data_IF_580865186158
#
_entry.id   IF_580865186158
#
_cell.length_a   1.000
_cell.length_b   1.000
_cell.length_c   1.000
_cell.angle_alpha   90.00
_cell.angle_beta   90.00
_cell.angle_gamma   90.00
#
_symmetry.space_group_name_H-M   'P 1'
#
loop_
_entity.id
_entity.type
_entity.pdbx_description
1 polymer ?
#
# COMPACT_ATOMS: atom_id res chain seq x y z
N UNK A 1 25.36 -76.89 -13.76
CA UNK A 1 24.44 -77.91 -14.01
C UNK A 1 23.12 -77.22 -14.03
N UNK A 2 22.27 -77.13 -15.08
CA UNK A 2 21.51 -77.90 -16.17
C UNK A 2 21.51 -76.69 -17.43
N UNK A 3 21.85 -76.34 -18.51
CA UNK A 3 21.95 -76.77 -19.78
C UNK A 3 20.47 -77.75 -20.16
N UNK A 4 20.04 -76.74 -21.12
CA UNK A 4 19.29 -77.69 -22.21
C UNK A 4 18.86 -76.78 -23.31
N UNK A 5 19.75 -76.68 -24.67
CA UNK A 5 19.27 -76.12 -26.23
C UNK A 5 17.99 -77.29 -25.75
N UNK A 6 17.36 -76.04 -27.10
CA UNK A 6 16.71 -76.74 -28.42
C UNK A 6 16.92 -75.75 -29.42
N UNK A 7 16.91 -76.16 -30.52
CA UNK A 7 17.43 -75.38 -31.72
C UNK A 7 16.14 -75.81 -33.01
N UNK A 8 16.02 -74.75 -33.84
CA UNK A 8 15.67 -74.05 -35.56
C UNK A 8 14.16 -73.89 -34.76
N UNK A 9 13.78 -73.09 -36.11
CA UNK A 9 13.88 -73.11 -37.23
C UNK A 9 13.48 -72.03 -38.03
N UNK A 10 13.93 -71.43 -39.03
CA UNK A 10 14.01 -69.96 -39.16
C UNK A 10 12.88 -70.63 -41.29
N UNK A 11 11.98 -69.51 -40.87
CA UNK A 11 11.04 -69.71 -42.16
C UNK A 11 10.84 -67.70 -42.47
N UNK A 12 11.55 -67.49 -43.32
CA UNK A 12 11.56 -66.25 -43.98
C UNK A 12 10.14 -66.07 -44.17
N UNK A 13 9.38 -64.85 -43.84
CA UNK A 13 8.00 -64.40 -44.58
C UNK A 13 7.90 -63.32 -44.72
N UNK A 14 8.15 -62.99 -46.56
CA UNK A 14 8.12 -61.54 -47.19
C UNK A 14 6.95 -60.54 -46.33
N UNK A 15 7.94 -59.21 -46.36
CA UNK A 15 7.37 -58.36 -45.79
C UNK A 15 6.17 -57.66 -46.98
N UNK A 16 5.55 -57.39 -47.48
CA UNK A 16 4.11 -57.20 -47.96
C UNK A 16 4.28 -55.25 -46.97
N UNK A 17 4.87 -54.86 -48.23
CA UNK A 17 4.24 -53.00 -47.78
C UNK A 17 3.19 -53.08 -47.79
N UNK A 18 2.52 -52.43 -46.65
CA UNK A 18 1.47 -51.68 -46.65
C UNK A 18 1.43 -50.63 -46.55
N UNK A 19 0.76 -49.44 -47.40
CA UNK A 19 0.87 -48.03 -47.36
C UNK A 19 0.20 -47.84 -46.58
N UNK A 20 1.38 -46.67 -45.33
CA UNK A 20 1.22 -46.10 -44.20
C UNK A 20 -0.05 -44.96 -44.65
N UNK A 21 -1.40 -45.36 -44.64
CA UNK A 21 -2.41 -44.16 -44.51
C UNK A 21 -2.10 -43.31 -43.38
N UNK A 22 -1.70 -42.01 -43.54
CA UNK A 22 -2.18 -40.86 -42.47
C UNK A 22 -2.58 -40.75 -41.61
N UNK A 23 -2.78 -41.05 -40.88
CA UNK A 23 -3.70 -41.09 -39.52
C UNK A 23 -3.19 -40.75 -38.12
N UNK A 24 -1.67 -40.02 -37.69
CA UNK A 24 -1.09 -39.79 -37.07
C UNK A 24 -0.58 -38.25 -36.78
N UNK A 25 -2.11 -37.61 -36.70
CA UNK A 25 -1.25 -35.77 -36.39
C UNK A 25 -2.47 -35.65 -35.63
N UNK A 26 -3.56 -36.02 -35.06
CA UNK A 26 -4.69 -35.31 -34.00
C UNK A 26 -4.62 -35.57 -33.00
N UNK A 27 -4.26 -36.87 -32.34
CA UNK A 27 -3.49 -37.29 -30.98
C UNK A 27 -2.80 -35.84 -30.32
N UNK A 28 -1.59 -36.13 -31.05
CA UNK A 28 -0.79 -35.12 -30.43
C UNK A 28 -0.74 -33.75 -29.60
N UNK A 29 -1.66 -33.17 -30.79
CA UNK A 29 -2.56 -31.52 -30.55
C UNK A 29 -2.93 -31.71 -29.29
N UNK A 30 -3.69 -32.58 -28.66
CA UNK A 30 -5.05 -32.65 -28.44
C UNK A 30 -4.28 -32.92 -26.26
N UNK A 31 -3.00 -34.09 -26.29
CA UNK A 31 -2.22 -33.61 -25.10
C UNK A 31 -1.43 -32.59 -24.76
N UNK A 32 -0.62 -32.03 -25.95
CA UNK A 32 -0.33 -30.40 -25.61
C UNK A 32 -1.12 -29.09 -24.90
N UNK A 33 -2.49 -28.99 -25.56
CA UNK A 33 -3.34 -28.25 -25.01
C UNK A 33 -4.04 -28.33 -23.90
N UNK A 34 -4.21 -29.88 -23.07
CA UNK A 34 -4.76 -29.95 -21.75
C UNK A 34 -3.16 -30.32 -20.62
N UNK A 35 -2.23 -30.29 -21.35
CA UNK A 35 -0.74 -29.88 -20.72
C UNK A 35 -1.01 -28.59 -20.49
N UNK A 36 -1.21 -27.49 -21.15
CA UNK A 36 -0.79 -26.04 -21.03
C UNK A 36 -1.89 -25.24 -20.40
N UNK A 37 -3.27 -26.20 -19.81
CA UNK A 37 -4.51 -25.48 -18.93
C UNK A 37 -3.92 -25.81 -17.55
N UNK A 38 -2.84 -26.44 -17.26
CA UNK A 38 -2.80 -26.90 -15.67
C UNK A 38 -1.73 -25.83 -14.74
N UNK A 39 -1.36 -24.67 -15.57
CA UNK A 39 -0.53 -23.91 -14.88
C UNK A 39 -0.60 -22.41 -14.92
N UNK A 40 -1.99 -21.62 -15.04
CA UNK A 40 -2.79 -20.81 -15.02
C UNK A 40 -3.13 -20.53 -13.62
N UNK A 41 -2.26 -21.35 -12.21
CA UNK A 41 -2.45 -21.31 -11.04
C UNK A 41 -2.69 -19.58 -11.06
N UNK A 42 -3.73 -18.72 -11.59
CA UNK A 42 -4.04 -17.63 -10.76
C UNK A 42 -4.11 -17.67 -9.25
N UNK A 43 -2.20 -16.56 -8.93
CA UNK A 43 -2.08 -16.94 -7.51
C UNK A 43 -2.72 -15.54 -6.95
N UNK A 44 -3.83 -15.40 -6.10
CA UNK A 44 -4.49 -14.56 -5.63
C UNK A 44 -3.97 -13.10 -4.73
N UNK A 45 -3.00 -12.77 -5.04
CA UNK A 45 -2.13 -11.49 -4.82
C UNK A 45 -3.33 -10.66 -3.51
N UNK A 46 -3.16 -10.65 -2.61
CA UNK A 46 -3.38 -9.55 -1.41
C UNK A 46 -3.57 -8.55 -1.80
N UNK A 47 -4.51 -7.61 -2.19
CA UNK A 47 -4.88 -6.26 -2.45
C UNK A 47 -5.28 -5.69 -0.83
N UNK A 48 -5.01 -4.08 -1.10
CA UNK A 48 -5.90 -3.64 0.20
C UNK A 48 -7.74 -4.09 0.18
N UNK A 49 -8.20 -4.15 -0.89
CA UNK A 49 -9.32 -4.40 -1.24
C UNK A 49 -10.15 -6.04 -0.97
N UNK A 50 -9.00 -6.85 -0.39
CA UNK A 50 -9.27 -7.99 -0.37
C UNK A 50 -10.05 -8.71 0.83
N UNK A 51 -11.53 -9.34 0.75
CA UNK A 51 -12.03 -9.69 1.91
C UNK A 51 -11.24 -10.26 2.79
N UNK A 52 -11.60 -9.74 4.53
CA UNK A 52 -10.84 -9.80 5.78
C UNK A 52 -9.48 -9.49 5.86
N UNK A 53 -8.71 -8.89 4.74
CA UNK A 53 -7.85 -8.49 4.66
C UNK A 53 -7.02 -7.55 6.11
N UNK A 54 -6.32 -7.79 6.75
CA UNK A 54 -5.32 -6.94 7.57
C UNK A 54 -4.73 -5.74 6.82
N UNK A 55 -5.17 -4.60 6.99
CA UNK A 55 -4.04 -3.54 6.68
C UNK A 55 -3.40 -2.93 7.67
N UNK A 56 -2.17 -2.65 7.30
CA UNK A 56 -0.76 -2.55 8.58
C UNK A 56 -0.15 -1.31 7.53
N UNK A 57 0.48 -0.44 8.17
CA UNK A 57 1.66 0.58 7.76
C UNK A 57 3.21 -0.16 7.96
N UNK A 58 4.00 0.33 6.65
CA UNK A 58 5.37 0.37 6.70
C UNK A 58 5.80 -0.28 8.19
N UNK A 59 6.74 -1.04 8.44
CA UNK A 59 7.09 -0.94 9.55
C UNK A 59 6.44 -1.39 11.02
N UNK A 60 4.86 -1.36 10.93
CA UNK A 60 4.04 -2.02 12.32
C UNK A 60 4.78 -3.43 12.23
N UNK A 61 4.15 -3.84 12.97
CA UNK A 61 4.34 -5.40 13.91
C UNK A 61 2.35 -5.83 13.74
N UNK A 62 2.48 -6.80 13.94
CA UNK A 62 1.38 -7.87 14.25
C UNK A 62 1.80 -8.39 15.29
N UNK A 63 0.69 -7.72 16.16
CA UNK A 63 0.37 -8.52 17.51
C UNK A 63 -0.75 -9.78 17.34
N UNK A 64 -0.91 -10.92 17.66
CA UNK A 64 -1.77 -12.12 17.89
C UNK A 64 -2.47 -11.90 19.69
N UNK A 65 -3.56 -12.28 19.69
CA UNK A 65 -3.87 -12.72 21.08
C UNK A 65 -3.03 -13.74 21.28
N UNK A 66 -3.45 -13.53 22.77
CA UNK A 66 -2.31 -14.59 23.59
C UNK A 66 -2.53 -16.12 23.33
N UNK A 67 -1.67 -17.12 23.28
CA UNK A 67 -1.96 -18.59 22.95
C UNK A 67 -2.53 -18.84 24.23
N UNK A 68 -3.23 -19.84 24.41
CA UNK A 68 -4.29 -20.65 25.18
C UNK A 68 -3.38 -21.82 26.06
N UNK A 69 -3.34 -21.21 27.45
CA UNK A 69 -2.64 -22.00 28.22
C UNK A 69 -1.98 -23.01 27.68
N UNK A 70 -0.38 -23.36 27.84
CA UNK A 70 0.30 -24.62 27.43
C UNK A 70 0.53 -24.65 25.97
N UNK A 71 0.02 -24.11 25.99
CA UNK A 71 0.45 -24.05 23.92
C UNK A 71 1.41 -22.70 23.10
N UNK A 72 1.73 -22.74 22.21
CA UNK A 72 2.41 -21.82 21.57
C UNK A 72 2.05 -21.39 20.10
N UNK A 73 1.70 -20.18 19.99
CA UNK A 73 1.76 -20.01 18.59
C UNK A 73 2.58 -20.51 17.83
N UNK A 74 2.31 -21.33 16.18
CA UNK A 74 3.07 -21.15 14.68
C UNK A 74 2.74 -20.68 13.89
N UNK A 75 4.01 -19.52 13.42
CA UNK A 75 3.24 -18.80 12.66
C UNK A 75 4.23 -19.09 11.12
N UNK A 76 3.67 -19.12 9.94
CA UNK A 76 4.45 -19.50 8.55
C UNK A 76 3.99 -18.32 7.64
N UNK A 77 4.73 -17.75 6.86
CA UNK A 77 4.46 -16.93 5.69
C UNK A 77 4.53 -17.32 4.23
N UNK A 78 3.46 -16.92 3.29
CA UNK A 78 3.62 -16.61 1.79
C UNK A 78 3.32 -15.73 1.12
N UNK A 79 4.08 -15.45 0.03
CA UNK A 79 3.73 -14.46 -0.45
C UNK A 79 2.49 -14.50 -1.33
N UNK A 80 1.83 -16.03 -1.63
CA UNK A 80 0.66 -16.56 -2.30
C UNK A 80 -0.01 -17.06 -1.65
N UNK A 81 -1.52 -17.51 -1.64
CA UNK A 81 -1.82 -18.41 -1.27
C UNK A 81 -1.91 -19.52 -1.09
N UNK A 82 -1.53 -20.59 -0.18
CA UNK A 82 -1.15 -22.58 -0.21
C UNK A 82 -1.50 -22.74 1.01
N UNK A 83 -1.80 -24.06 0.56
CA UNK A 83 -2.19 -25.02 1.92
C UNK A 83 -0.90 -25.50 2.76
N UNK A 84 0.24 -25.27 1.79
CA UNK A 84 1.69 -26.18 2.35
C UNK A 84 2.59 -24.81 2.50
N UNK A 85 2.78 -23.80 3.27
CA UNK A 85 3.26 -22.37 3.80
C UNK A 85 4.58 -23.44 4.96
N UNK A 86 5.80 -22.66 3.91
CA UNK A 86 7.05 -23.28 4.76
C UNK A 86 7.85 -22.27 5.48
N UNK A 87 7.64 -21.22 5.21
CA UNK A 87 8.47 -19.90 5.40
C UNK A 87 8.50 -19.85 7.17
N UNK A 88 8.51 -20.09 8.21
CA UNK A 88 8.14 -20.12 9.83
C UNK A 88 9.09 -18.56 9.93
N UNK A 89 8.03 -17.70 10.91
CA UNK A 89 8.21 -16.33 11.10
C UNK A 89 8.43 -16.63 12.83
N UNK A 90 9.32 -16.34 13.27
CA UNK A 90 9.74 -16.02 14.33
C UNK A 90 9.32 -14.93 15.24
N UNK A 91 8.00 -15.11 16.40
CA UNK A 91 7.51 -14.30 16.96
C UNK A 91 8.27 -13.74 18.25
N UNK A 92 8.50 -12.73 18.20
CA UNK A 92 8.73 -11.49 19.63
C UNK A 92 8.07 -11.96 20.96
N UNK A 93 7.99 -11.95 22.01
CA UNK A 93 7.25 -12.12 22.96
C UNK A 93 6.41 -12.95 22.92
N UNK A 94 6.50 -14.47 22.12
CA UNK A 94 5.36 -15.93 21.86
C UNK A 94 3.91 -15.49 20.95
N UNK A 95 3.78 -14.05 20.66
CA UNK A 95 2.51 -13.66 19.95
C UNK A 95 2.60 -12.82 19.07
N UNK A 96 3.63 -12.17 19.04
CA UNK A 96 3.97 -10.94 18.18
C UNK A 96 5.40 -10.63 16.89
N UNK A 97 4.47 -10.91 15.58
CA UNK A 97 5.34 -11.00 14.69
C UNK A 97 5.66 -9.47 14.69
N UNK A 98 7.43 -9.26 14.69
CA UNK A 98 8.09 -8.40 14.79
C UNK A 98 7.65 -7.07 13.66
N UNK A 99 7.96 -5.46 13.77
CA UNK A 99 8.12 -4.60 13.08
C UNK A 99 9.44 -4.55 12.22
N UNK A 100 9.13 -4.51 10.94
CA UNK A 100 10.12 -4.68 9.70
C UNK A 100 10.08 -6.33 9.10
N UNK A 101 9.51 -7.49 9.90
CA UNK A 101 9.16 -8.37 9.68
C UNK A 101 7.75 -8.73 8.70
N UNK A 102 6.67 -8.04 8.75
CA UNK A 102 5.70 -8.03 8.28
C UNK A 102 5.74 -7.31 6.77
N UNK A 103 4.93 -8.18 6.13
CA UNK A 103 5.16 -8.17 4.59
C UNK A 103 3.68 -8.83 3.61
N UNK A 104 3.81 -7.77 2.53
CA UNK A 104 2.19 -8.29 1.99
C UNK A 104 2.39 -9.76 1.56
N UNK A 105 1.14 -10.49 2.01
CA UNK A 105 1.48 -11.98 1.74
C UNK A 105 0.18 -12.63 3.00
N UNK A 106 0.38 -13.93 2.82
CA UNK A 106 -0.70 -14.81 3.97
C UNK A 106 0.02 -15.74 4.91
N UNK A 107 -0.07 -15.29 5.86
CA UNK A 107 -0.06 -15.33 7.19
C UNK A 107 -0.76 -16.96 7.21
N UNK A 108 -0.25 -17.91 7.88
CA UNK A 108 -1.19 -19.13 8.44
C UNK A 108 -0.57 -19.10 9.88
N UNK A 109 -1.75 -18.89 11.38
CA UNK A 109 -1.41 -19.53 11.86
C UNK A 109 -1.97 -20.61 12.19
N UNK A 110 -1.14 -21.19 13.27
CA UNK A 110 -1.57 -22.57 14.29
C UNK A 110 -0.80 -22.53 15.64
N UNK A 111 -1.44 -23.49 16.50
CA UNK A 111 -1.05 -23.72 17.62
C UNK A 111 -0.52 -25.14 17.79
N UNK A 112 0.36 -24.93 18.82
CA UNK A 112 0.94 -26.72 19.49
C UNK A 112 1.06 -26.52 20.84
N UNK A 113 0.58 -27.71 21.43
CA UNK A 113 1.05 -27.73 22.53
C UNK A 113 2.22 -27.77 23.24
N UNK A 114 2.86 -27.11 24.18
CA UNK A 114 4.41 -27.30 24.94
C UNK A 114 4.56 -28.90 25.21
N UNK A 115 3.77 -29.87 24.92
CA UNK A 115 3.89 -31.26 25.30
C UNK A 115 4.89 -31.58 24.20
N UNK A 116 5.30 -32.77 24.54
CA UNK A 116 6.25 -33.11 23.67
C UNK A 116 5.35 -34.00 22.70
N UNK A 117 5.68 -34.42 21.81
CA UNK A 117 4.93 -35.24 20.84
C UNK A 117 3.24 -34.96 20.23
N UNK A 118 3.16 -33.77 20.62
CA UNK A 118 2.02 -33.05 20.43
C UNK A 118 1.92 -32.89 18.34
N UNK A 119 0.74 -33.08 18.24
CA UNK A 119 0.08 -32.49 17.24
C UNK A 119 -0.17 -31.09 17.06
N UNK A 120 0.12 -30.62 15.67
CA UNK A 120 0.19 -29.00 15.59
C UNK A 120 -1.46 -28.98 15.02
N UNK A 121 -2.23 -27.86 15.11
CA UNK A 121 -3.23 -27.48 15.13
C UNK A 121 -3.92 -27.25 13.25
N UNK A 122 -4.52 -27.34 12.95
CA UNK A 122 -5.08 -27.25 11.41
C UNK A 122 -4.39 -25.29 10.96
N UNK A 123 -4.13 -25.12 10.14
CA UNK A 123 -4.09 -23.18 10.13
C UNK A 123 -4.80 -22.52 9.61
N UNK A 124 -5.19 -21.23 10.42
CA UNK A 124 -6.04 -20.41 10.25
C UNK A 124 -5.20 -19.40 9.21
N UNK A 125 -5.96 -19.08 7.79
CA UNK A 125 -5.08 -18.04 6.82
C UNK A 125 -5.84 -16.72 7.17
N UNK A 126 -4.23 -15.85 7.09
CA UNK A 126 -4.47 -14.33 7.36
C UNK A 126 -3.89 -13.49 6.32
N UNK A 127 -4.92 -12.99 5.26
CA UNK A 127 -4.48 -11.89 4.44
C UNK A 127 -3.67 -10.94 5.11
N UNK A 128 -2.62 -10.44 4.98
CA UNK A 128 -2.04 -9.01 5.33
C UNK A 128 -1.84 -8.45 3.99
N UNK A 129 -2.18 -7.21 3.85
CA UNK A 129 -1.34 -6.17 3.16
C UNK A 129 -0.29 -4.47 4.31
N UNK A 130 0.75 -4.57 3.46
CA UNK A 130 1.41 -3.66 4.34
C UNK A 130 1.34 -2.53 3.23
N UNK A 131 1.30 -1.49 3.57
CA UNK A 131 0.95 -0.15 2.82
C UNK A 131 1.97 0.27 3.03
N UNK A 132 2.78 1.14 1.60
CA UNK A 132 3.85 1.39 1.49
C UNK A 132 3.94 2.82 2.11
N UNK A 133 5.25 3.49 2.94
CA UNK A 133 5.23 4.81 3.06
C UNK A 133 5.02 6.02 2.32
N UNK A 134 4.01 6.68 2.74
CA UNK A 134 3.64 7.59 2.19
C UNK A 134 4.76 8.76 2.54
N UNK A 135 5.14 10.29 1.46
CA UNK A 135 5.72 11.18 1.57
C UNK A 135 4.61 12.37 1.59
N UNK A 136 4.57 13.15 2.78
CA UNK A 136 3.52 13.95 2.63
C UNK A 136 4.52 15.31 2.65
N UNK A 137 4.34 16.19 2.15
CA UNK A 137 4.75 17.86 2.25
C UNK A 137 3.85 18.71 1.59
N UNK A 138 4.08 20.18 1.56
CA UNK A 138 3.50 21.44 1.11
C UNK A 138 4.41 22.29 0.88
N UNK A 139 3.73 22.99 -0.33
CA UNK A 139 5.05 24.52 -0.52
C UNK A 139 4.20 25.79 0.22
N UNK A 140 4.63 25.76 1.35
CA UNK A 140 3.71 26.94 2.22
C UNK A 140 4.14 28.75 1.34
N UNK A 141 2.85 29.23 1.45
CA UNK A 141 2.90 30.80 0.98
C UNK A 141 2.86 31.53 2.15
N UNK A 142 3.29 32.43 1.87
CA UNK A 142 3.32 33.58 3.12
C UNK A 142 2.23 34.98 2.42
N UNK A 143 1.69 35.51 3.18
CA UNK A 143 1.09 36.39 2.27
C UNK A 143 0.15 37.67 3.08
N UNK A 144 -0.41 38.13 2.34
CA UNK A 144 -1.12 39.84 3.40
C UNK A 144 -2.42 39.13 3.79
N UNK A 145 -2.56 39.48 5.21
CA UNK A 145 -4.03 39.61 5.92
C UNK A 145 -5.03 39.46 5.05
N UNK A 146 -5.53 40.30 4.25
CA UNK A 146 -6.49 40.43 3.06
C UNK A 146 -6.53 39.61 1.78
N UNK A 147 -5.08 39.13 1.88
CA UNK A 147 -5.39 38.43 0.50
C UNK A 147 -4.37 36.88 0.43
N UNK A 148 -5.37 36.00 1.19
CA UNK A 148 -4.80 34.56 1.39
C UNK A 148 -4.50 33.70 0.02
N UNK A 149 -2.88 33.51 0.18
CA UNK A 149 -2.52 32.46 -0.93
C UNK A 149 -2.54 31.11 -0.07
N UNK A 150 -3.15 30.53 -1.63
CA UNK A 150 -3.48 28.73 -1.10
C UNK A 150 -1.92 27.78 -1.01
N UNK A 151 -1.84 27.47 0.56
CA UNK A 151 -0.89 26.02 0.64
C UNK A 151 -0.98 25.04 -0.42
N UNK A 152 0.30 24.70 -1.05
CA UNK A 152 -0.05 23.62 -2.13
C UNK A 152 0.37 22.33 -1.53
N UNK A 153 -0.46 21.33 -1.18
CA UNK A 153 -0.05 20.09 -0.78
C UNK A 153 0.41 19.02 -1.65
N UNK A 154 1.03 18.59 -1.63
CA UNK A 154 2.08 17.70 -2.09
C UNK A 154 1.90 16.17 -1.25
N UNK A 155 1.46 14.94 -1.84
CA UNK A 155 1.24 13.73 -1.36
C UNK A 155 1.28 12.76 -2.47
N UNK A 156 2.48 11.64 -1.69
CA UNK A 156 3.23 10.73 -3.17
C UNK A 156 3.22 9.48 -2.01
N UNK A 157 3.12 8.23 -3.23
CA UNK A 157 3.02 7.27 -2.93
C UNK A 157 3.80 6.08 -3.59
N UNK A 158 4.64 4.91 -3.70
CA UNK A 158 5.29 4.36 -4.18
C UNK A 158 4.26 2.73 -3.84
N UNK A 159 3.68 3.18 -3.79
CA UNK A 159 2.23 2.11 -3.50
C UNK A 159 1.75 1.65 -4.54
N UNK A 160 1.53 0.27 -5.58
CA UNK A 160 0.90 0.50 -6.48
C UNK A 160 -0.64 0.22 -6.79
N UNK A 161 -1.10 -0.22 -5.60
CA UNK A 161 -2.45 -0.85 -5.43
C UNK A 161 -3.47 0.22 -4.52
N UNK A 162 -3.07 1.65 -4.29
CA UNK A 162 -3.85 2.73 -3.43
C UNK A 162 -3.22 4.28 -3.72
N UNK A 163 -3.94 4.69 -4.42
CA UNK A 163 -3.52 6.09 -5.16
C UNK A 163 -4.92 7.11 -4.30
N UNK A 164 -5.32 7.18 -3.59
CA UNK A 164 -6.56 7.89 -2.85
C UNK A 164 -6.05 8.09 -1.63
N UNK A 165 -5.92 9.36 -1.17
CA UNK A 165 -5.31 9.59 -0.01
C UNK A 165 -6.63 10.54 0.35
N UNK A 166 -6.71 10.98 1.86
CA UNK A 166 -7.86 11.66 2.93
C UNK A 166 -7.14 12.85 3.30
N UNK A 167 -7.14 14.00 3.66
CA UNK A 167 -6.08 15.01 4.19
C UNK A 167 -6.88 15.84 5.06
N UNK A 168 -6.48 16.48 5.95
CA UNK A 168 -6.30 17.22 6.83
C UNK A 168 -6.01 18.02 7.34
N UNK A 169 -5.88 19.69 7.36
CA UNK A 169 -5.11 20.55 7.66
C UNK A 169 -5.42 21.12 9.22
N UNK A 170 -3.70 21.56 9.79
CA UNK A 170 -4.44 22.10 11.79
C UNK A 170 -3.30 22.85 11.58
N UNK A 171 -3.72 23.85 12.36
CA UNK A 171 -2.90 25.11 13.43
C UNK A 171 -2.38 24.54 14.44
N UNK A 172 -0.63 24.41 14.45
CA UNK A 172 -0.23 24.31 15.57
C UNK A 172 0.61 25.51 16.65
N UNK A 173 0.20 25.18 17.66
CA UNK A 173 0.69 25.94 18.62
C UNK A 173 1.58 25.32 19.66
N UNK A 174 2.77 25.45 20.03
CA UNK A 174 3.60 24.64 20.57
C UNK A 174 3.87 23.06 20.18
N UNK A 175 3.32 22.20 21.14
CA UNK A 175 3.14 20.89 20.76
C UNK A 175 1.59 20.81 20.23
N UNK A 176 0.48 21.70 20.19
CA UNK A 176 -0.37 21.01 20.08
C UNK A 176 -1.01 21.36 18.49
N UNK A 177 -1.49 20.57 17.93
CA UNK A 177 -2.74 20.53 16.95
C UNK A 177 -3.90 20.92 17.00
N UNK A 178 -4.30 21.64 16.74
CA UNK A 178 -5.94 22.00 16.17
C UNK A 178 -6.71 21.92 14.80
N UNK A 179 -7.15 20.98 14.62
CA UNK A 179 -7.63 20.89 13.06
C UNK A 179 -8.77 22.01 12.67
N UNK A 180 -7.92 22.33 11.12
CA UNK A 180 -9.10 23.26 10.52
C UNK A 180 -10.15 22.71 10.23
N UNK A 181 -11.26 23.11 10.91
CA UNK A 181 -12.50 22.97 10.58
C UNK A 181 -12.90 22.87 8.68
N UNK A 182 -13.34 21.64 8.56
CA UNK A 182 -13.70 21.44 6.81
C UNK A 182 -12.46 21.79 5.62
N UNK A 183 -11.26 21.45 6.66
CA UNK A 183 -9.71 21.47 5.49
C UNK A 183 -9.43 20.12 5.35
N UNK A 184 -10.17 19.78 4.41
CA UNK A 184 -10.20 17.86 3.28
C UNK A 184 -9.35 18.17 2.48
N UNK A 185 -9.08 19.17 1.82
CA UNK A 185 -8.76 18.97 0.66
C UNK A 185 -7.10 19.06 0.78
N UNK A 186 -6.46 18.35 -0.70
CA UNK A 186 -5.13 18.31 -0.10
C UNK A 186 -4.48 19.77 -0.33
N UNK A 187 -5.18 20.62 -1.01
CA UNK A 187 -4.61 21.97 -1.14
C UNK A 187 -5.12 23.01 -0.46
N UNK A 188 -4.80 23.72 0.96
CA UNK A 188 -5.45 25.12 1.68
C UNK A 188 -5.28 26.69 1.54
N UNK A 189 -6.13 27.35 1.50
CA UNK A 189 -6.18 28.18 1.29
C UNK A 189 -7.25 28.70 2.48
N UNK A 190 -6.08 29.68 3.34
CA UNK A 190 -6.70 30.01 4.61
C UNK A 190 -7.60 30.86 4.57
N UNK A 191 -8.97 31.49 5.52
CA UNK A 191 -9.70 32.29 4.89
C UNK A 191 -9.22 33.73 5.84
N UNK A 192 -9.50 35.05 5.52
CA UNK A 192 -9.17 36.06 6.36
C UNK A 192 -10.03 36.07 8.21
N UNK A 193 -10.89 35.78 7.90
CA UNK A 193 -11.71 35.67 9.40
C UNK A 193 -10.65 34.34 10.22
N UNK A 194 -10.03 33.84 10.03
CA UNK A 194 -9.16 32.31 10.51
C UNK A 194 -7.73 33.15 10.45
N UNK A 195 -7.23 33.86 9.99
CA UNK A 195 -6.10 34.34 10.33
C UNK A 195 -5.90 35.91 11.37
N UNK A 196 -4.74 35.35 11.65
CA UNK A 196 -3.94 36.67 12.16
C UNK A 196 -2.78 36.80 12.09
N UNK A 197 -2.37 38.24 12.34
CA UNK A 197 -0.96 38.52 11.51
C UNK A 197 0.28 38.14 12.61
N UNK A 198 1.31 37.88 11.79
CA UNK A 198 1.98 36.92 12.81
C UNK A 198 2.61 35.64 11.60
N UNK A 199 3.33 35.09 12.44
CA UNK A 199 3.69 33.47 12.33
C UNK A 199 2.79 32.64 12.69
N UNK A 200 2.08 31.89 11.61
CA UNK A 200 1.47 30.97 11.74
C UNK A 200 2.20 28.89 11.43
N UNK A 201 1.86 28.39 12.19
CA UNK A 201 2.49 27.08 11.88
C UNK A 201 1.43 26.49 11.44
N UNK A 202 1.51 26.10 10.24
CA UNK A 202 0.60 24.94 9.77
C UNK A 202 1.11 23.63 8.95
N UNK A 203 0.14 22.62 9.79
CA UNK A 203 0.28 21.13 9.50
C UNK A 203 -0.47 20.84 8.75
N UNK A 204 0.22 19.63 7.50
CA UNK A 204 -0.73 18.82 6.63
C UNK A 204 -0.57 17.39 7.29
N UNK A 205 -1.73 16.85 7.37
CA UNK A 205 -2.01 15.63 7.85
C UNK A 205 -2.16 14.58 6.21
N UNK A 206 -1.96 13.72 5.80
CA UNK A 206 -2.61 12.66 4.84
C UNK A 206 -2.33 11.41 5.32
N UNK A 207 -3.32 10.35 4.83
CA UNK A 207 -3.51 9.00 5.06
C UNK A 207 -3.99 8.30 3.71
N UNK A 208 -3.83 6.71 3.58
CA UNK A 208 -4.63 6.34 2.66
C UNK A 208 -6.05 6.08 3.06
N UNK A 209 -6.83 6.31 2.30
CA UNK A 209 -7.92 6.34 2.25
C UNK A 209 -8.73 4.71 1.46
N UNK A 210 -9.03 3.91 2.16
CA UNK A 210 -9.12 2.96 1.63
C UNK A 210 -11.18 2.17 2.11
N UNK A 211 -11.70 2.23 1.61
CA UNK A 211 -13.28 2.29 1.33
C UNK A 211 -13.68 4.09 2.50
N UNK A 212 -14.04 3.72 3.60
CA UNK A 212 -14.16 5.06 4.37
C UNK A 212 -13.22 5.34 5.67
N UNK A 213 -12.39 4.59 5.61
CA UNK A 213 -11.28 4.33 6.70
C UNK A 213 -9.63 5.07 6.00
N UNK A 214 -9.73 5.64 7.22
CA UNK A 214 -7.72 6.36 6.87
C UNK A 214 -6.53 5.54 7.87
N UNK A 215 -5.50 5.49 6.81
CA UNK A 215 -4.71 4.21 7.38
C UNK A 215 -3.23 5.20 7.29
N UNK A 216 -2.47 4.91 7.84
CA UNK A 216 -0.79 5.23 8.40
C UNK A 216 -0.85 6.90 7.60
N UNK A 217 -1.05 7.61 8.79
CA UNK A 217 -1.42 8.93 8.64
C UNK A 217 0.81 10.03 8.89
N UNK A 218 0.86 10.07 7.79
CA UNK A 218 2.18 11.30 7.91
C UNK A 218 1.83 12.71 7.49
N UNK A 219 2.86 13.48 8.20
CA UNK A 219 2.14 14.74 8.64
C UNK A 219 3.40 15.77 7.57
N UNK A 220 3.38 16.85 7.30
CA UNK A 220 4.29 17.84 6.88
C UNK A 220 3.88 19.02 8.04
N UNK A 221 4.96 20.35 7.88
CA UNK A 221 4.46 20.94 9.19
C UNK A 221 5.87 22.48 8.54
N UNK A 222 4.99 23.40 8.08
CA UNK A 222 5.87 24.29 7.32
C UNK A 222 4.90 25.98 8.31
N UNK A 223 5.79 27.15 8.32
CA UNK A 223 5.58 28.19 9.15
C UNK A 223 5.40 29.06 7.78
N UNK A 224 3.89 30.30 8.33
CA UNK A 224 3.36 31.01 7.41
C UNK A 224 3.56 32.00 8.20
N UNK A 225 4.06 32.96 6.86
CA UNK A 225 3.87 34.81 7.94
C UNK A 225 2.82 35.00 7.26
N UNK A 226 1.87 35.83 8.23
CA UNK A 226 0.53 36.86 7.34
C UNK A 226 1.19 38.27 7.73
N UNK A 227 1.05 38.66 6.58
CA UNK A 227 1.45 40.59 7.12
C UNK A 227 0.15 41.07 7.52
N UNK A 228 0.25 42.35 7.94
CA UNK A 228 -0.83 43.33 8.09
C UNK A 228 -0.90 43.93 6.89
N UNK A 229 -2.12 44.42 6.83
CA UNK A 229 -2.96 44.89 6.03
C UNK A 229 -1.95 46.15 5.60
N UNK A 230 -1.38 46.99 4.49
CA UNK A 230 -0.81 48.06 4.26
C UNK A 230 -1.95 49.21 4.64
N UNK A 231 -0.82 50.23 5.29
CA UNK A 231 -1.46 51.43 5.93
C UNK A 231 -1.70 52.07 4.80
N UNK A 232 -3.15 53.17 4.49
CA UNK A 232 -3.28 54.09 3.69
C UNK A 232 -1.62 54.98 3.73
N UNK A 233 -1.54 55.19 2.25
CA UNK A 233 -0.32 55.66 1.44
C UNK A 233 -0.53 57.68 1.98
N UNK A 234 0.38 58.54 3.18
CA UNK A 234 -0.06 59.65 3.20
C UNK A 234 0.39 60.71 2.42
N UNK A 235 -0.10 61.16 1.34
CA UNK A 235 0.27 62.00 0.14
C UNK A 235 -0.61 63.73 0.95
N UNK A 236 1.26 64.41 0.80
CA UNK A 236 0.64 65.71 1.30
C UNK A 236 0.29 66.94 -0.07
N UNK A 237 -0.76 67.41 -0.14
CA UNK A 237 -1.25 68.08 -0.65
C UNK A 237 -0.41 69.13 -1.33
N UNK A 238 0.18 68.73 -2.30
CA UNK A 238 1.17 69.93 -2.87
C UNK A 238 2.38 68.52 -3.76
N UNK A 239 2.41 67.92 -3.58
CA UNK A 239 3.30 66.38 -4.54
C UNK A 239 2.94 66.26 -5.84
N UNK A 240 1.31 66.10 -6.10
CA UNK A 240 1.02 65.62 -7.00
C UNK A 240 1.18 66.81 -7.90
N UNK A 241 2.05 66.41 -9.13
CA UNK A 241 1.69 67.39 -10.30
C UNK A 241 1.06 67.01 -11.35
N UNK A 242 0.07 67.84 -11.34
CA UNK A 242 -0.91 67.83 -12.80
C UNK A 242 -1.20 68.97 -12.93
N UNK A 243 -0.70 69.50 -14.33
CA UNK A 243 -1.04 70.85 -15.22
C UNK A 243 -1.94 70.91 -16.00
N UNK A 244 -3.13 71.58 -15.77
CA UNK A 244 -4.06 72.09 -16.56
C UNK A 244 -3.21 73.01 -17.81
N UNK A 245 -3.57 72.56 -18.84
CA UNK A 245 -3.46 73.11 -19.79
C UNK A 245 -3.91 74.30 -20.45
N UNK A 246 -4.16 75.89 -19.97
CA UNK A 246 -4.91 76.33 -20.76
C UNK A 246 -5.30 76.20 -21.94
N UNK A 247 -6.67 76.22 -22.03
CA UNK A 247 -7.45 76.33 -23.61
C UNK A 247 -7.80 77.78 -23.82
N UNK A 248 -7.31 78.46 -24.32
CA UNK A 248 -8.40 79.75 -25.31
C UNK A 248 -9.59 79.56 -25.97
N UNK A 249 -10.87 80.20 -25.59
CA UNK A 249 -12.04 80.08 -26.21
C UNK A 249 -11.93 81.41 -27.12
#
# INVERSE_FOLDING_TARGET
MCWFLFHHNIKSKKQKKVPMKRTITKAILFFAVILACTSLTSSAQVLPTTTGVSLFCAGSGLTLPPAASNTDWIVRYSATATTTPSTVITLTTGNTIPAGTLQTGYYYLSSKSTTAGSCESEMQEIPVYVLKPLTVDFTSASYCIESPLTQVGSVSSTDPNTTTFAYQWYTVSGSTETPISGATQKDYTPTVAASSVGTTKYLLRAGYLIGTNKYCPETATHDVVVAPKPTKPTITPGSAIGGATPVTF
#
